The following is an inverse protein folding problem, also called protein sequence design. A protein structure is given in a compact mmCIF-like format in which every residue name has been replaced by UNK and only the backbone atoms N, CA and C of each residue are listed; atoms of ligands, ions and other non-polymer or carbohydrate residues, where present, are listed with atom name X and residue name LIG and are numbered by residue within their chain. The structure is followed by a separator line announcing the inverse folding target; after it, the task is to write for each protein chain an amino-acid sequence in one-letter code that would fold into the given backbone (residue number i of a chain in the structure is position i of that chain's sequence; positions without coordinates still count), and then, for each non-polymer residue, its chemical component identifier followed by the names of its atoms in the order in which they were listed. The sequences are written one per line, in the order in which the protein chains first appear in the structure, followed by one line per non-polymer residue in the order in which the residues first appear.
data_IF_430974796133
#
_entry.id   IF_430974796133
#
_cell.length_a   1.000
_cell.length_b   1.000
_cell.length_c   1.000
_cell.angle_alpha   90.00
_cell.angle_beta   90.00
_cell.angle_gamma   90.00
#
_symmetry.space_group_name_H-M   'P 1'
#
loop_
_entity.id
_entity.type
_entity.pdbx_description
1 polymer ?
#
# COMPACT_ATOMS: atom_id res chain seq x y z
N UNK A 1 -5.84 -8.95 13.83
CA UNK A 1 -5.72 -7.63 14.28
C UNK A 1 -3.75 -7.68 14.91
N UNK A 2 -3.31 -6.50 14.80
CA UNK A 2 -4.08 -5.01 14.04
C UNK A 2 -4.26 -5.04 12.90
N UNK A 3 -5.24 -4.05 12.73
CA UNK A 3 -6.04 -4.13 11.20
C UNK A 3 -5.67 -2.49 10.68
N UNK A 4 -5.43 -2.53 9.23
CA UNK A 4 -4.89 -1.36 8.52
C UNK A 4 -5.86 -1.54 7.37
N UNK A 5 -6.24 0.02 7.29
CA UNK A 5 -7.11 0.20 5.85
C UNK A 5 -5.85 0.76 5.00
N UNK A 6 -5.69 -0.09 3.73
CA UNK A 6 -5.04 0.06 2.58
C UNK A 6 -5.44 1.11 1.39
N UNK A 7 -5.68 2.23 0.98
CA UNK A 7 -6.58 2.66 0.01
C UNK A 7 -6.04 3.12 -1.40
N UNK A 8 -6.47 2.72 -2.28
CA UNK A 8 -5.99 3.30 -3.21
C UNK A 8 -6.35 5.37 -3.52
N UNK A 9 -5.32 5.78 -4.45
CA UNK A 9 -5.38 7.00 -4.82
C UNK A 9 -7.05 7.75 -4.68
N UNK A 10 -7.52 6.65 -5.81
CA UNK A 10 -9.27 7.22 -5.67
C UNK A 10 -10.08 7.44 -4.46
N UNK A 11 -9.99 5.85 -4.07
CA UNK A 11 -10.31 5.90 -2.63
C UNK A 11 -10.33 6.78 -1.84
N UNK A 12 -9.03 6.82 -1.47
CA UNK A 12 -8.31 7.57 -0.19
C UNK A 12 -8.65 9.22 -0.17
N UNK A 13 -9.12 9.88 -2.30
CA UNK A 13 -9.41 10.94 -1.87
C UNK A 13 -11.45 11.14 -1.75
N UNK A 14 -11.89 10.02 -2.42
CA UNK A 14 -13.19 10.37 -2.02
C UNK A 14 -13.55 9.53 -0.47
N UNK A 15 -12.21 9.07 0.56
CA UNK A 15 -12.99 9.35 1.71
C UNK A 15 -12.73 10.73 2.26
N UNK A 16 -11.28 11.29 2.11
CA UNK A 16 -11.42 12.88 2.50
C UNK A 16 -12.34 13.65 2.54
N UNK A 17 -13.03 13.72 1.31
CA UNK A 17 -13.88 14.43 0.66
C UNK A 17 -15.71 13.80 0.98
N UNK A 18 -15.22 12.85 1.37
CA UNK A 18 -17.04 12.29 2.21
C UNK A 18 -17.02 12.81 3.54
N UNK A 19 -18.52 13.19 3.75
CA UNK A 19 -18.68 13.61 4.91
C UNK A 19 -20.44 12.78 5.53
N UNK A 20 -20.38 12.50 6.71
CA UNK A 20 -22.15 12.45 7.58
C UNK A 20 -22.39 13.20 7.71
N UNK A 21 -23.76 14.32 6.89
CA UNK A 21 -24.16 15.35 7.89
C UNK A 21 -23.36 16.49 8.49
N UNK A 22 -22.05 16.81 7.57
CA UNK A 22 -21.15 17.49 8.37
C UNK A 22 -20.30 17.15 9.13
N UNK A 23 -20.12 15.61 9.11
CA UNK A 23 -18.97 15.22 10.45
C UNK A 23 -18.11 13.97 8.94
N UNK A 24 -16.94 14.40 9.05
CA UNK A 24 -16.06 13.70 7.97
C UNK A 24 -15.95 11.90 8.38
N UNK A 25 -15.82 11.69 7.34
CA UNK A 25 -15.73 9.82 7.08
C UNK A 25 -14.78 9.36 6.89
N UNK A 26 -13.34 10.34 7.24
CA UNK A 26 -12.01 10.12 7.44
C UNK A 26 -12.08 9.53 9.13
N UNK A 27 -12.94 10.43 10.07
CA UNK A 27 -12.65 10.53 10.97
C UNK A 27 -13.39 9.26 11.53
N UNK A 28 -14.36 8.94 11.41
CA UNK A 28 -15.01 7.43 11.82
C UNK A 28 -14.09 6.14 11.46
N UNK A 29 -13.25 6.36 9.99
CA UNK A 29 -12.59 5.59 9.83
C UNK A 29 -11.22 4.92 11.04
N UNK A 30 -11.03 6.32 11.54
CA UNK A 30 -9.86 6.70 11.92
C UNK A 30 -9.94 6.01 13.61
N UNK A 31 -11.46 5.89 13.94
CA UNK A 31 -11.64 5.64 15.49
C UNK A 31 -11.79 4.18 15.13
N UNK A 32 -11.84 3.10 14.35
CA UNK A 32 -12.31 1.88 13.61
C UNK A 32 -11.07 1.00 13.98
N UNK A 33 -10.40 1.83 12.75
CA UNK A 33 -8.41 1.48 12.28
C UNK A 33 -7.30 2.27 13.19
N UNK A 34 -7.44 3.02 14.12
CA UNK A 34 -6.25 4.13 14.26
C UNK A 34 -5.88 4.57 12.98
N UNK A 35 -5.84 6.41 14.03
CA UNK A 35 -5.47 7.36 12.52
C UNK A 35 -4.29 6.80 12.02
N UNK A 36 -3.14 6.28 12.09
CA UNK A 36 -1.69 5.57 11.68
C UNK A 36 -1.73 4.53 10.89
N UNK A 37 -3.10 3.93 11.32
CA UNK A 37 -3.55 2.80 10.31
C UNK A 37 -4.59 2.54 9.09
N UNK A 38 -4.33 4.26 8.24
CA UNK A 38 -4.38 4.32 7.27
C UNK A 38 -3.83 4.60 6.51
N UNK A 39 -3.33 4.34 5.77
CA UNK A 39 -1.92 3.53 4.21
C UNK A 39 -2.92 4.22 3.07
N UNK A 40 -2.16 5.51 2.74
CA UNK A 40 -2.27 5.94 1.03
C UNK A 40 -1.64 4.67 0.32
N UNK A 41 -2.11 4.22 -0.45
CA UNK A 41 -1.46 3.49 -1.67
C UNK A 41 -1.96 3.45 -3.04
N UNK A 42 -1.04 4.54 -3.52
CA UNK A 42 -1.51 5.00 -4.87
C UNK A 42 -1.50 3.82 -6.54
N UNK A 43 -0.74 2.69 -5.80
CA UNK A 43 -0.60 1.70 -6.74
C UNK A 43 -1.23 0.82 -7.10
N UNK A 44 -2.64 0.89 -6.29
CA UNK A 44 -3.72 -0.08 -6.72
C UNK A 44 -5.10 0.62 -6.71
N UNK A 45 -6.20 0.26 -6.99
CA UNK A 45 -7.34 0.52 -7.00
C UNK A 45 -8.23 -0.24 -5.91
N UNK A 46 -9.79 0.14 -5.74
CA UNK A 46 -10.39 -0.06 -4.27
C UNK A 46 -9.48 0.42 -3.08
N UNK A 47 -9.50 -0.74 -2.53
CA UNK A 47 -9.04 -0.87 -1.12
C UNK A 47 -9.24 -2.37 -0.18
N UNK A 48 -7.89 -1.97 0.48
CA UNK A 48 -7.51 -3.50 1.19
C UNK A 48 -7.80 -3.21 2.71
N UNK A 49 -8.50 -4.32 3.53
CA UNK A 49 -8.43 -4.30 5.23
C UNK A 49 -7.71 -5.09 5.15
N UNK A 50 -6.41 -5.43 5.75
CA UNK A 50 -5.30 -6.46 6.14
C UNK A 50 -5.14 -6.10 7.87
N UNK A 51 -4.84 -7.22 8.37
CA UNK A 51 -4.21 -7.71 9.48
C UNK A 51 -2.56 -7.62 9.75
N UNK A 52 -2.00 -6.89 10.21
CA UNK A 52 -0.66 -6.92 10.69
C UNK A 52 -0.39 -7.93 11.85
N UNK A 53 -0.99 -8.80 11.85
CA UNK A 53 -0.19 -9.62 13.56
C UNK A 53 0.92 -10.10 12.76
N UNK A 54 1.25 -10.21 11.39
CA UNK A 54 2.94 -10.99 10.66
C UNK A 54 2.38 -12.22 10.47
N UNK A 55 3.69 -12.71 9.66
CA UNK A 55 3.47 -14.22 9.05
C UNK A 55 2.11 -14.41 8.14
N UNK A 56 1.47 -13.48 7.77
CA UNK A 56 -0.02 -13.75 6.70
C UNK A 56 0.88 -13.53 5.80
N UNK A 57 1.86 -12.22 5.28
CA UNK A 57 2.29 -11.78 4.07
C UNK A 57 3.93 -11.70 4.19
N UNK A 58 4.75 -12.54 3.20
CA UNK A 58 6.19 -12.49 3.13
C UNK A 58 6.23 -12.11 1.82
N UNK A 59 7.37 -10.98 1.93
CA UNK A 59 7.96 -10.16 1.09
C UNK A 59 9.75 -10.54 0.97
N UNK A 60 9.80 -11.51 0.25
CA UNK A 60 11.68 -12.03 0.37
C UNK A 60 12.35 -11.11 -0.48
N UNK A 61 13.23 -10.65 0.13
CA UNK A 61 14.29 -9.93 -0.58
C UNK A 61 15.40 -10.60 -0.97
N UNK A 62 15.66 -11.53 -2.04
CA UNK A 62 17.46 -11.93 -2.02
C UNK A 62 18.24 -10.26 -2.42
N UNK A 63 17.92 -9.49 -3.22
CA UNK A 63 18.89 -8.40 -3.24
C UNK A 63 17.63 -7.25 -2.79
N UNK A 64 17.78 -6.05 -2.11
CA UNK A 64 17.24 -5.05 -1.87
C UNK A 64 17.17 -3.73 -2.87
N UNK A 65 16.81 -3.25 -3.13
CA UNK A 65 16.77 -2.03 -4.31
C UNK A 65 18.36 -1.41 -4.25
N UNK A 66 18.37 -1.61 -5.38
CA UNK A 66 20.11 -1.29 -5.64
C UNK A 66 20.21 -0.63 -6.65
N UNK A 67 21.28 0.75 -6.93
CA UNK A 67 21.97 1.63 -7.66
C UNK A 67 22.86 0.62 -8.85
N UNK A 68 23.02 0.31 -10.31
CA UNK A 68 24.03 -0.34 -10.76
C UNK A 68 24.35 1.10 -11.79
N UNK A 69 25.74 0.51 -12.52
CA UNK A 69 26.32 1.54 -13.42
C UNK A 69 26.23 0.52 -14.43
N UNK A 70 25.72 1.09 -15.41
CA UNK A 70 25.74 0.82 -16.78
C UNK A 70 26.70 0.89 -17.82
N UNK A 71 27.08 1.89 -17.94
CA UNK A 71 27.76 2.65 -19.52
C UNK A 71 28.02 4.34 -18.82
N UNK A 72 28.82 4.99 -19.75
CA UNK A 72 28.93 6.80 -19.57
C UNK A 72 29.27 6.52 -20.89
N UNK A 73 29.12 8.27 -21.04
CA UNK A 73 29.89 9.53 -21.78
C UNK A 73 30.18 10.58 -21.24
N UNK A 74 30.77 11.13 -22.39
CA UNK A 74 31.53 12.42 -22.07
C UNK A 74 30.63 13.56 -20.96
N UNK A 75 29.37 13.18 -21.24
CA UNK A 75 28.30 14.24 -20.57
C UNK A 75 27.62 13.28 -19.62
N UNK A 76 27.19 11.98 -19.84
CA UNK A 76 25.80 10.93 -19.16
C UNK A 76 26.31 10.08 -18.90
N UNK A 77 26.30 9.77 -17.63
CA UNK A 77 25.94 8.49 -16.91
C UNK A 77 25.11 7.51 -17.06
N UNK A 78 24.61 6.25 -17.81
CA UNK A 78 23.57 5.79 -17.49
C UNK A 78 24.15 4.65 -16.44
N UNK A 79 23.04 4.55 -15.42
CA UNK A 79 23.07 3.48 -14.17
C UNK A 79 21.65 3.10 -14.09
N UNK A 80 21.10 1.86 -13.74
CA UNK A 80 20.33 0.93 -13.35
C UNK A 80 19.34 0.82 -12.16
N UNK A 81 18.60 0.94 -11.97
CA UNK A 81 18.17 0.30 -10.70
C UNK A 81 17.57 -1.21 -10.84
N UNK A 82 18.05 -2.45 -9.24
CA UNK A 82 17.91 -3.84 -9.49
C UNK A 82 17.17 -4.24 -8.19
N UNK A 83 16.47 -4.53 -8.18
CA UNK A 83 15.75 -5.62 -7.12
C UNK A 83 15.74 -7.38 -7.50
N UNK A 84 15.70 -8.01 -6.44
CA UNK A 84 15.62 -9.41 -6.80
C UNK A 84 14.56 -9.85 -5.34
N UNK A 85 13.48 -10.40 -5.45
CA UNK A 85 12.25 -10.63 -4.89
C UNK A 85 11.41 -11.37 -4.75
N UNK A 86 10.64 -11.56 -4.22
CA UNK A 86 9.20 -13.01 -4.25
C UNK A 86 7.84 -12.32 -3.06
N UNK A 87 7.09 -12.38 -3.79
CA UNK A 87 6.09 -12.00 -2.64
C UNK A 87 5.28 -13.13 -2.45
N UNK A 88 4.53 -13.89 -0.93
CA UNK A 88 3.84 -14.97 -0.60
C UNK A 88 2.81 -14.58 0.30
N UNK A 89 1.74 -14.68 -0.17
CA UNK A 89 0.51 -14.62 0.69
C UNK A 89 0.63 -16.36 1.02
N UNK A 90 0.42 -16.34 3.00
CA UNK A 90 0.87 -17.17 3.20
C UNK A 90 -0.82 -17.54 3.76
N UNK A 91 -1.59 -16.62 4.63
CA UNK A 91 -2.60 -16.66 5.37
C UNK A 91 -3.67 -15.80 4.13
N UNK A 92 -4.58 -16.35 3.22
CA UNK A 92 -5.71 -15.19 2.36
C UNK A 92 -7.21 -14.53 3.35
N UNK A 93 -7.04 -15.08 4.77
CA UNK A 93 -8.18 -14.61 5.30
C UNK A 93 -7.61 -13.66 6.08
N UNK A 94 -6.42 -13.32 6.11
CA UNK A 94 -5.87 -12.09 6.53
C UNK A 94 -6.04 -10.96 5.79
N UNK A 95 -6.88 -11.08 4.83
CA UNK A 95 -6.73 -9.95 4.05
C UNK A 95 -8.23 -9.71 3.29
N UNK A 96 -8.96 -8.88 3.22
CA UNK A 96 -10.11 -8.12 2.54
C UNK A 96 -9.71 -7.42 1.53
N UNK A 97 -10.41 -8.00 0.60
CA UNK A 97 -10.19 -6.53 -1.00
C UNK A 97 -11.93 -6.11 -1.00
N UNK A 98 -11.55 -4.81 -1.44
CA UNK A 98 -12.89 -3.72 -1.16
C UNK A 98 -12.57 -3.53 -2.88
N UNK A 99 -13.28 -4.17 -3.37
CA UNK A 99 -13.09 -3.98 -5.44
C UNK A 99 -13.75 -2.13 -5.59
N UNK A 100 -13.10 -1.69 -6.42
CA UNK A 100 -13.68 -0.37 -7.15
C UNK A 100 -15.41 -0.53 -7.63
N UNK A 101 -15.87 0.73 -7.32
CA UNK A 101 -17.37 0.23 -7.60
C UNK A 101 -17.33 0.59 -9.71
N UNK A 102 -17.60 -0.47 -9.99
CA UNK A 102 -18.20 -0.46 -11.35
C UNK A 102 -18.43 0.65 -11.85
#
# INVERSE_FOLDING_TARGET
GPYVAVLGAEAYTALQEANDKGYPVLNHIQRLVGSENIIWAPAIEGAYVISTRGGDFELNLGRDLSIGYLSHTDSKVRLYLEETLTFRLLTAEAAVAILPKA
#
